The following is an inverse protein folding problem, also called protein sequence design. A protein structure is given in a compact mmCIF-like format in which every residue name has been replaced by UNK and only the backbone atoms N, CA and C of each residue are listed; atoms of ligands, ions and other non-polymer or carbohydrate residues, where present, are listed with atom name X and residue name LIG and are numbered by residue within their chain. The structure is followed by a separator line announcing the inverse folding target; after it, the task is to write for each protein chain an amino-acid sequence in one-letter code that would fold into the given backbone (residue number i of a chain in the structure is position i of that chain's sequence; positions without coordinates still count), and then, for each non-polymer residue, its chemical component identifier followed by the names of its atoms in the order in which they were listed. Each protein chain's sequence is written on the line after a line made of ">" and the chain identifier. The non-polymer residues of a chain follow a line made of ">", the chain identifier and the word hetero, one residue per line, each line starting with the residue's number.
data_IF_861689464493
#
_entry.id   IF_861689464493
#
_cell.length_a   1.000
_cell.length_b   1.000
_cell.length_c   1.000
_cell.angle_alpha   90.00
_cell.angle_beta   90.00
_cell.angle_gamma   90.00
#
_symmetry.space_group_name_H-M   'P 1'
#
loop_
_entity.id
_entity.type
_entity.pdbx_description
1 polymer ?
#
# COMPACT_ATOMS: atom_id res chain seq x y z
N UNK A 1 11.87 -13.02 -17.51
CA UNK A 1 11.75 -12.45 -16.19
C UNK A 1 12.40 -13.84 -15.32
N UNK A 2 13.39 -12.64 -14.37
CA UNK A 2 14.19 -13.72 -13.66
C UNK A 2 13.58 -14.65 -12.87
N UNK A 3 14.01 -15.71 -12.73
CA UNK A 3 13.86 -17.13 -11.35
C UNK A 3 14.51 -16.91 -10.38
N UNK A 4 14.03 -16.27 -9.07
CA UNK A 4 15.15 -16.22 -7.77
C UNK A 4 14.54 -17.46 -7.14
N UNK A 5 16.08 -17.95 -6.97
CA UNK A 5 15.09 -19.34 -5.45
C UNK A 5 15.68 -18.80 -4.03
N UNK A 6 14.43 -18.85 -2.97
CA UNK A 6 14.84 -18.38 -1.79
C UNK A 6 14.40 -19.12 -1.26
N UNK A 7 14.58 -20.06 0.05
CA UNK A 7 14.38 -20.85 0.95
C UNK A 7 13.28 -20.16 1.84
N UNK A 8 12.52 -20.82 1.96
CA UNK A 8 11.06 -20.53 3.02
C UNK A 8 10.54 -21.90 3.61
N UNK A 9 10.14 -22.05 4.93
CA UNK A 9 9.21 -23.02 5.44
C UNK A 9 8.09 -22.91 4.43
N UNK A 10 7.96 -24.66 4.39
CA UNK A 10 7.02 -24.77 3.26
C UNK A 10 5.25 -24.95 3.89
N UNK A 11 5.51 -24.53 5.31
CA UNK A 11 4.32 -24.88 6.16
C UNK A 11 3.89 -23.53 6.17
N UNK A 12 4.70 -22.32 6.12
CA UNK A 12 4.18 -20.79 5.93
C UNK A 12 3.76 -20.66 4.76
N UNK A 13 4.29 -21.32 3.45
CA UNK A 13 3.81 -21.45 1.80
C UNK A 13 2.22 -21.78 2.05
N UNK A 14 2.03 -23.07 2.66
CA UNK A 14 0.89 -23.63 2.58
C UNK A 14 -0.07 -22.66 3.02
N UNK A 15 0.09 -22.20 4.79
CA UNK A 15 -0.49 -21.56 5.53
C UNK A 15 -1.26 -20.46 4.71
N UNK A 16 -0.13 -19.84 4.20
CA UNK A 16 -0.23 -17.91 3.19
C UNK A 16 -0.91 -18.66 1.87
N UNK A 17 -0.86 -19.85 1.22
CA UNK A 17 -2.07 -19.98 -0.10
C UNK A 17 -2.77 -20.00 0.25
N UNK A 18 -3.39 -20.61 1.49
CA UNK A 18 -5.27 -20.89 2.43
C UNK A 18 -5.65 -20.09 2.75
N UNK A 19 -5.09 -18.79 3.18
CA UNK A 19 -5.16 -16.96 3.70
C UNK A 19 -5.23 -16.12 2.92
N UNK A 20 -4.68 -16.19 1.39
CA UNK A 20 -4.51 -15.44 0.28
C UNK A 20 -5.50 -16.20 -1.08
N UNK A 21 -5.56 -17.42 -1.09
CA UNK A 21 -6.67 -18.12 -1.66
C UNK A 21 -5.35 -18.37 -3.22
N UNK A 22 -4.48 -18.17 -2.90
CA UNK A 22 -3.11 -17.70 -3.94
C UNK A 22 -3.01 -19.70 -4.25
N UNK A 23 -2.88 -19.77 -6.03
CA UNK A 23 -3.14 -20.98 -6.76
C UNK A 23 -1.24 -21.11 -6.77
N UNK A 24 -0.36 -20.53 -6.60
CA UNK A 24 1.18 -20.70 -6.77
C UNK A 24 1.88 -20.36 -5.39
N UNK A 25 2.89 -20.80 -5.42
CA UNK A 25 3.92 -19.91 -4.32
C UNK A 25 4.58 -18.83 -4.98
N UNK A 26 4.70 -18.82 -6.37
CA UNK A 26 5.00 -17.72 -7.08
C UNK A 26 4.05 -16.18 -6.40
N UNK A 27 2.68 -16.68 -6.65
CA UNK A 27 1.41 -15.65 -6.46
C UNK A 27 1.59 -15.11 -5.05
N UNK A 28 1.72 -16.16 -3.81
CA UNK A 28 2.05 -15.79 -2.40
C UNK A 28 2.98 -14.93 -2.25
N UNK A 29 4.23 -15.07 -2.96
CA UNK A 29 5.29 -14.20 -2.56
C UNK A 29 5.21 -12.64 -3.33
N UNK A 30 4.42 -12.67 -4.36
CA UNK A 30 4.20 -11.70 -4.93
C UNK A 30 3.47 -11.11 -4.23
N UNK A 31 2.10 -11.32 -3.90
CA UNK A 31 0.82 -10.45 -3.63
C UNK A 31 1.60 -10.23 -2.10
N UNK A 32 2.75 -11.31 -1.14
CA UNK A 32 2.78 -10.46 -0.11
C UNK A 32 4.03 -9.37 -0.20
N UNK A 33 4.57 -9.19 -0.92
CA UNK A 33 5.86 -8.14 -1.28
C UNK A 33 5.09 -6.93 -1.58
N UNK A 34 3.58 -7.46 -2.45
CA UNK A 34 2.91 -5.81 -3.39
C UNK A 34 2.32 -5.15 -2.05
N UNK A 35 1.77 -6.39 -1.21
CA UNK A 35 0.99 -5.94 0.09
C UNK A 35 2.49 -5.42 1.24
N UNK A 36 3.16 -5.90 1.31
CA UNK A 36 4.41 -5.30 1.89
C UNK A 36 4.90 -3.54 1.62
N UNK A 37 4.76 -3.67 0.79
CA UNK A 37 5.63 -1.84 -0.40
C UNK A 37 4.17 -1.04 -0.26
N UNK A 38 2.61 -1.72 -0.10
CA UNK A 38 1.53 -0.96 -0.29
C UNK A 38 1.64 -0.63 1.06
N UNK A 39 1.75 -1.14 2.40
CA UNK A 39 1.78 -0.86 3.26
C UNK A 39 2.81 0.12 3.90
N UNK A 40 4.38 -0.16 3.55
CA UNK A 40 5.02 0.64 3.60
C UNK A 40 4.87 2.20 3.35
N UNK A 41 4.39 2.04 2.04
CA UNK A 41 4.24 3.39 0.94
C UNK A 41 3.27 4.19 1.98
N UNK A 42 2.41 3.85 2.45
CA UNK A 42 0.57 4.40 2.89
C UNK A 42 1.36 6.04 4.24
N UNK A 43 2.85 5.27 4.89
CA UNK A 43 3.27 6.32 6.10
C UNK A 43 3.44 7.89 5.05
N UNK A 44 4.18 7.69 4.17
CA UNK A 44 4.86 9.47 3.19
C UNK A 44 3.08 9.70 2.64
N UNK A 45 2.47 8.69 2.35
CA UNK A 45 1.39 9.53 1.75
C UNK A 45 0.28 9.91 2.74
N UNK A 46 0.03 9.42 3.89
CA UNK A 46 -0.71 9.64 4.92
C UNK A 46 -0.25 11.31 5.42
N UNK A 47 1.22 11.12 5.84
CA UNK A 47 1.98 12.26 6.55
C UNK A 47 1.59 14.25 5.42
N UNK A 48 1.69 13.41 3.79
CA UNK A 48 1.26 14.73 3.17
C UNK A 48 0.14 15.12 3.40
N UNK A 49 -0.83 14.19 3.80
CA UNK A 49 -2.57 14.69 3.82
C UNK A 49 -2.60 15.45 4.90
N UNK A 50 -2.21 14.82 6.03
CA UNK A 50 -1.58 15.80 7.55
C UNK A 50 -1.11 16.88 7.54
N UNK A 51 0.22 16.90 7.11
CA UNK A 51 0.75 18.01 6.38
C UNK A 51 0.62 19.34 6.09
N UNK A 52 -1.02 18.81 5.11
CA UNK A 52 -1.19 20.25 4.65
C UNK A 52 -2.63 20.64 5.38
N UNK A 53 -1.55 22.11 6.69
CA UNK A 53 -2.30 23.17 6.83
C UNK A 53 -3.44 23.08 5.95
N UNK A 54 -5.00 22.95 6.45
CA UNK A 54 -5.83 23.59 6.24
C UNK A 54 -6.54 24.98 6.80
N UNK A 55 -5.63 25.75 6.12
CA UNK A 55 -4.99 27.16 6.26
C UNK A 55 -5.43 27.66 4.91
N UNK A 56 -7.06 27.21 4.22
CA UNK A 56 -7.09 28.02 3.00
C UNK A 56 -8.27 28.54 3.95
N UNK A 57 -8.39 29.65 4.13
CA UNK A 57 -9.74 30.64 4.82
C UNK A 57 -10.58 30.29 3.51
N UNK A 58 -12.19 29.61 3.83
CA UNK A 58 -13.09 29.59 2.76
C UNK A 58 -13.58 31.47 2.59
N UNK A 59 -13.31 32.24 3.51
CA UNK A 59 -13.91 33.92 3.19
C UNK A 59 -13.55 34.72 2.47
N UNK A 60 -12.50 34.58 1.37
CA UNK A 60 -12.39 35.31 0.35
C UNK A 60 -12.68 34.91 -0.91
N UNK A 61 -14.45 34.64 -0.91
CA UNK A 61 -15.26 34.30 -2.10
C UNK A 61 -16.65 35.44 -1.57
N UNK A 62 -16.49 36.09 -1.04
CA UNK A 62 -17.20 37.46 -1.18
C UNK A 62 -16.49 38.89 -1.59
N UNK A 63 -17.79 39.46 -2.14
CA UNK A 63 -17.27 40.62 -2.44
C UNK A 63 -16.12 41.10 -3.97
N UNK A 64 -16.86 41.11 -4.93
CA UNK A 64 -16.38 41.86 -5.92
C UNK A 64 -17.72 42.07 -7.05
N UNK A 65 -18.88 42.74 -6.75
CA UNK A 65 -19.63 43.08 -7.63
C UNK A 65 -19.37 43.93 -8.35
N UNK A 66 -19.25 44.87 -9.16
CA UNK A 66 -20.55 45.76 -9.74
C UNK A 66 -21.44 45.11 -10.85
#
# INVERSE_FOLDING_TARGET
>A
MAVTTIDLDPRVLDDAKQLTGARSNREVVQRALETLIAVRRQPAAVERIIARDFSADPSAADELHP
#
